data_IF_469067368785
#
_entry.id   IF_469067368785
#
_cell.length_a   1.000
_cell.length_b   1.000
_cell.length_c   1.000
_cell.angle_alpha   90.00
_cell.angle_beta   90.00
_cell.angle_gamma   90.00
#
_symmetry.space_group_name_H-M   'P 1'
#
loop_
_entity.id
_entity.type
_entity.pdbx_description
1 polymer ?
#
# COMPACT_ATOMS: atom_id res chain seq x y z
N UNK A 1 -1.72 -4.40 -12.38
CA UNK A 1 -0.14 -4.10 -12.36
C UNK A 1 0.03 -5.47 -11.64
N UNK A 2 1.33 -6.06 -12.35
CA UNK A 2 2.06 -7.83 -11.64
C UNK A 2 2.54 -7.64 -10.27
N UNK A 3 2.17 -8.77 -10.09
CA UNK A 3 2.86 -9.23 -8.78
C UNK A 3 4.14 -8.36 -8.18
N UNK A 4 4.26 -8.54 -8.82
CA UNK A 4 5.72 -8.80 -9.23
C UNK A 4 6.62 -7.54 -9.01
N UNK A 5 5.41 -6.24 -9.68
CA UNK A 5 5.90 -5.21 -9.96
C UNK A 5 5.41 -4.25 -8.27
N UNK A 6 4.04 -4.77 -8.19
CA UNK A 6 3.94 -4.86 -6.21
C UNK A 6 5.06 -4.81 -5.15
N UNK A 7 5.80 -5.37 -5.39
CA UNK A 7 6.96 -6.40 -3.93
C UNK A 7 7.77 -5.86 -4.37
N UNK A 8 8.27 -4.79 -5.26
CA UNK A 8 9.62 -4.04 -5.59
C UNK A 8 9.22 -2.25 -4.70
N UNK A 9 8.47 -1.89 -4.80
CA UNK A 9 7.13 -0.60 -4.22
C UNK A 9 7.85 -0.56 -2.67
N UNK A 10 8.51 0.32 -2.28
CA UNK A 10 8.67 1.05 -1.16
C UNK A 10 6.89 1.14 -0.70
N UNK A 11 7.25 1.64 0.69
CA UNK A 11 5.65 1.80 1.03
C UNK A 11 5.30 3.24 0.69
N UNK A 12 6.14 4.25 0.77
CA UNK A 12 6.24 5.60 -0.02
C UNK A 12 6.05 6.12 -1.21
N UNK A 13 6.47 5.13 -2.26
CA UNK A 13 5.55 5.13 -3.86
C UNK A 13 4.29 4.14 -3.63
N UNK A 14 4.24 3.16 -2.69
CA UNK A 14 2.65 2.90 -3.23
C UNK A 14 1.86 4.04 -2.62
N UNK A 15 1.90 4.45 -1.81
CA UNK A 15 1.08 5.63 -1.29
C UNK A 15 1.39 6.58 -2.19
N UNK A 16 2.11 7.62 -2.65
CA UNK A 16 2.52 7.92 -3.66
C UNK A 16 1.05 7.80 -5.49
N UNK A 17 1.63 6.60 -5.31
CA UNK A 17 0.93 5.59 -6.22
C UNK A 17 -0.74 6.09 -6.31
N UNK A 18 -1.29 5.50 -5.06
CA UNK A 18 -2.87 5.69 -4.28
C UNK A 18 -2.88 7.16 -4.96
N UNK A 19 -2.57 7.60 -4.39
CA UNK A 19 -3.02 9.63 -4.11
C UNK A 19 -2.94 9.51 -5.89
N UNK A 20 -2.33 9.35 -6.69
CA UNK A 20 -1.82 9.39 -8.54
C UNK A 20 -3.62 8.91 -9.11
N UNK A 21 -3.82 7.40 -8.27
CA UNK A 21 -4.82 6.71 -9.10
C UNK A 21 -5.82 7.56 -8.75
N UNK A 22 -6.19 8.37 -6.85
CA UNK A 22 -7.17 9.21 -6.82
C UNK A 22 -7.24 10.20 -7.97
N UNK A 23 -6.17 10.63 -7.84
CA UNK A 23 -6.35 12.09 -8.67
C UNK A 23 -7.05 11.84 -10.13
N UNK A 24 -6.56 10.75 -10.76
CA UNK A 24 -6.98 10.04 -11.74
C UNK A 24 -8.19 9.50 -12.00
N UNK A 25 -8.70 9.28 -10.90
CA UNK A 25 -10.29 8.66 -10.77
C UNK A 25 -10.98 10.19 -10.37
N UNK A 26 -10.37 11.43 -9.95
CA UNK A 26 -11.14 12.47 -9.90
C UNK A 26 -11.69 13.72 -10.95
N UNK A 27 -11.20 13.11 -12.44
CA UNK A 27 -11.06 13.84 -13.68
C UNK A 27 -12.60 12.85 -14.87
N UNK A 28 -12.67 13.47 -15.98
CA UNK A 28 -13.22 12.71 -16.75
C UNK A 28 -12.98 11.77 -17.51
N UNK A 29 -12.87 10.57 -16.78
CA UNK A 29 -12.45 9.30 -17.26
C UNK A 29 -13.59 8.19 -18.02
N UNK A 30 -13.10 7.55 -18.91
CA UNK A 30 -14.03 6.71 -18.83
C UNK A 30 -13.99 5.23 -18.45
N UNK A 31 -15.43 5.05 -17.69
CA UNK A 31 -16.24 4.28 -17.20
C UNK A 31 -15.15 2.78 -17.14
N UNK A 32 -14.93 2.27 -18.17
CA UNK A 32 -13.88 1.04 -17.96
C UNK A 32 -12.37 1.20 -17.36
N UNK A 33 -11.90 2.35 -17.59
CA UNK A 33 -10.58 2.56 -17.03
C UNK A 33 -10.75 3.28 -15.72
N UNK A 34 -11.90 3.78 -15.52
CA UNK A 34 -12.51 4.03 -14.10
C UNK A 34 -12.19 2.66 -13.22
N UNK A 35 -13.08 1.37 -13.40
CA UNK A 35 -12.68 0.36 -13.03
C UNK A 35 -11.15 -0.25 -13.27
N UNK A 36 -10.25 -0.20 -13.63
CA UNK A 36 -8.90 -0.49 -13.48
C UNK A 36 -8.44 0.38 -12.64
N UNK A 37 -8.42 1.77 -12.78
CA UNK A 37 -7.88 2.34 -11.87
C UNK A 37 -8.94 1.75 -10.15
N UNK A 38 -9.94 1.55 -10.25
CA UNK A 38 -10.13 1.46 -8.54
C UNK A 38 -9.41 0.21 -8.44
N UNK A 39 -9.36 -0.87 -9.10
CA UNK A 39 -9.07 -2.37 -8.98
C UNK A 39 -7.14 -1.82 -8.59
N UNK A 40 -6.54 -1.21 -9.36
CA UNK A 40 -5.46 -0.83 -9.13
C UNK A 40 -5.04 -0.35 -7.65
N UNK A 41 -5.94 0.73 -7.25
CA UNK A 41 -6.24 1.15 -5.94
C UNK A 41 -6.20 0.47 -4.86
N UNK A 42 -7.16 -0.57 -5.02
CA UNK A 42 -7.65 -1.61 -3.85
C UNK A 42 -6.24 -2.47 -3.76
N UNK A 43 -5.28 -3.06 -4.88
CA UNK A 43 -4.49 -3.78 -4.71
C UNK A 43 -3.39 -3.20 -3.82
N UNK A 44 -3.05 -1.82 -4.35
CA UNK A 44 -1.95 -1.10 -3.64
C UNK A 44 -2.53 -1.11 -1.85
N UNK A 45 -3.84 -0.42 -1.62
CA UNK A 45 -4.02 -0.94 -0.59
C UNK A 45 -3.58 -1.75 0.31
N UNK A 46 -4.29 -2.61 -0.67
CA UNK A 46 -3.83 -4.37 0.39
C UNK A 46 -2.36 -4.43 0.43
N UNK A 47 -1.50 -3.86 -0.67
CA UNK A 47 -0.50 -4.09 -0.65
C UNK A 47 0.55 -3.51 0.67
N UNK A 48 -0.15 -1.83 0.72
CA UNK A 48 0.51 -1.14 2.29
C UNK A 48 0.06 -1.62 3.27
N UNK A 49 -1.25 -2.34 4.10
CA UNK A 49 -2.02 -3.07 4.72
C UNK A 49 -1.01 -4.36 4.91
N UNK A 50 -0.36 -5.60 4.01
CA UNK A 50 0.68 -6.13 4.22
C UNK A 50 1.61 -6.19 4.62
N UNK A 51 1.98 -4.89 4.15
CA UNK A 51 3.58 -4.16 4.31
C UNK A 51 3.72 -3.95 5.80
N UNK A 52 2.99 -3.32 6.33
CA UNK A 52 2.51 -2.50 7.71
C UNK A 52 2.56 -3.50 8.72
N UNK A 53 1.62 -4.04 8.36
CA UNK A 53 1.57 -5.51 9.44
C UNK A 53 2.95 -6.82 9.78
N UNK A 54 3.64 -6.39 8.32
CA UNK A 54 4.66 -6.98 8.24
C UNK A 54 5.92 -6.20 9.36
N UNK A 55 5.67 -4.95 9.13
CA UNK A 55 6.43 -4.24 10.25
C UNK A 55 6.28 -4.44 11.56
N UNK A 56 4.66 -4.42 11.94
CA UNK A 56 4.29 -4.72 13.03
C UNK A 56 4.28 -6.06 14.00
N UNK A 57 4.79 -7.08 13.30
CA UNK A 57 4.53 -8.12 13.96
C UNK A 57 6.49 -8.10 14.00
N UNK A 58 7.07 -7.56 13.13
CA UNK A 58 8.55 -7.25 13.13
C UNK A 58 8.73 -6.85 15.01
N UNK A 59 8.39 -5.76 14.98
CA UNK A 59 8.23 -5.08 16.26
C UNK A 59 7.54 -5.65 17.31
N UNK A 60 6.61 -7.12 17.25
CA UNK A 60 5.94 -7.03 18.20
C UNK A 60 7.36 -8.17 18.76
N UNK A 61 7.95 -8.93 17.70
CA UNK A 61 9.02 -10.10 18.10
C UNK A 61 10.19 -9.42 18.68
N UNK A 62 10.29 -7.87 18.80
CA UNK A 62 11.56 -7.69 19.36
C UNK A 62 10.94 -7.37 20.81
N UNK A 63 10.00 -6.80 20.81
CA UNK A 63 9.10 -6.45 22.10
C UNK A 63 9.37 -7.96 23.49
N UNK A 64 9.14 -9.32 22.61
CA UNK A 64 9.32 -10.52 23.53
C UNK A 64 10.76 -10.56 23.44
N UNK A 65 11.69 -10.30 22.67
CA UNK A 65 13.22 -11.03 22.94
C UNK A 65 13.97 -9.73 23.44
N UNK A 66 13.46 -8.30 23.66
CA UNK A 66 14.34 -7.46 24.64
C UNK A 66 14.34 -6.16 24.24
N UNK A 67 13.45 -5.62 23.75
CA UNK A 67 13.37 -3.86 23.43
C UNK A 67 13.02 -3.07 22.06
N UNK A 68 11.98 -2.88 21.36
CA UNK A 68 11.87 -1.47 20.78
C UNK A 68 9.99 -1.02 21.46
N UNK A 69 10.73 0.17 21.83
CA UNK A 69 9.06 1.03 22.13
C UNK A 69 8.34 1.26 20.82
N UNK A 70 6.72 1.18 21.07
CA UNK A 70 5.68 1.49 20.49
C UNK A 70 5.76 3.28 19.83
N UNK A 71 6.22 3.25 18.35
CA UNK A 71 5.61 4.60 18.19
C UNK A 71 4.36 5.09 18.61
N UNK A 72 4.18 5.72 19.55
CA UNK A 72 2.71 6.42 20.03
C UNK A 72 2.38 7.47 19.19
#
# INVERSE_FOLDING_TARGET
MKKEELEKLTLEEAFEKVDQTLEALSGDVALEKSFELYKEGIDLLKYCDEKIKGVEGQIMIMNEEGEINEFQ
#
